data_IF_594124870961
#
_entry.id   IF_594124870961
#
_cell.length_a   1.000
_cell.length_b   1.000
_cell.length_c   1.000
_cell.angle_alpha   90.00
_cell.angle_beta   90.00
_cell.angle_gamma   90.00
#
_symmetry.space_group_name_H-M   'P 1'
#
loop_
_entity.id
_entity.type
_entity.pdbx_description
1 polymer ?
#
# COMPACT_ATOMS: atom_id res chain seq x y z
N UNK A 1 8.58 -26.56 3.67
CA UNK A 1 8.06 -28.28 3.00
C UNK A 1 8.42 -29.26 4.35
N UNK A 2 9.84 -29.00 4.70
CA UNK A 2 10.96 -30.20 5.14
C UNK A 2 10.36 -30.33 6.54
N UNK A 3 10.50 -29.29 7.07
CA UNK A 3 9.82 -29.18 8.90
C UNK A 3 8.66 -29.77 9.33
N UNK A 4 7.28 -29.25 8.32
CA UNK A 4 6.69 -29.63 8.52
C UNK A 4 6.63 -30.90 8.02
N UNK A 5 6.78 -31.73 7.43
CA UNK A 5 6.91 -33.24 7.09
C UNK A 5 7.42 -34.37 8.56
N UNK A 6 8.79 -33.76 9.21
CA UNK A 6 9.26 -34.10 10.71
C UNK A 6 7.98 -33.91 11.33
N UNK A 7 7.04 -33.07 11.53
CA UNK A 7 6.21 -32.65 12.30
C UNK A 7 5.28 -33.54 12.39
N UNK A 8 4.43 -33.95 11.18
CA UNK A 8 3.48 -35.02 10.48
C UNK A 8 4.26 -36.54 10.65
N UNK A 9 5.46 -36.76 10.58
CA UNK A 9 5.75 -37.98 10.48
C UNK A 9 6.12 -38.66 9.89
N UNK A 10 5.87 -37.87 8.38
CA UNK A 10 6.70 -38.42 7.07
C UNK A 10 7.95 -38.29 6.77
N UNK A 11 8.81 -38.13 8.06
CA UNK A 11 10.17 -38.27 7.87
C UNK A 11 10.51 -38.47 9.10
N UNK A 12 11.93 -38.66 9.59
CA UNK A 12 12.07 -38.70 10.64
C UNK A 12 13.07 -37.90 11.41
N UNK A 13 12.44 -37.23 12.39
CA UNK A 13 12.97 -35.75 13.51
C UNK A 13 14.51 -35.60 13.01
N UNK A 14 14.59 -34.49 12.53
CA UNK A 14 16.05 -33.98 12.20
C UNK A 14 16.71 -34.29 10.52
N UNK A 15 15.84 -35.08 10.49
CA UNK A 15 16.46 -35.41 8.81
C UNK A 15 16.18 -34.02 7.66
N UNK A 16 15.58 -33.32 7.93
CA UNK A 16 15.62 -31.79 7.15
C UNK A 16 16.77 -32.01 6.48
N UNK A 17 17.31 -31.67 5.36
CA UNK A 17 18.14 -31.21 4.63
C UNK A 17 18.62 -29.92 4.38
N UNK A 18 17.59 -29.31 4.76
CA UNK A 18 17.68 -27.66 4.82
C UNK A 18 18.20 -27.13 6.41
N UNK A 19 18.29 -28.09 7.05
CA UNK A 19 18.42 -27.79 8.61
C UNK A 19 20.01 -26.61 8.60
N UNK A 20 20.72 -26.92 8.08
CA UNK A 20 21.67 -26.25 8.51
C UNK A 20 22.44 -25.30 6.83
N UNK A 21 21.14 -25.35 6.18
CA UNK A 21 21.32 -24.27 5.10
C UNK A 21 21.16 -22.70 5.69
N UNK A 22 21.60 -21.95 5.42
CA UNK A 22 22.31 -20.72 5.73
C UNK A 22 20.97 -20.28 4.77
N UNK A 23 19.92 -19.35 5.16
CA UNK A 23 19.04 -18.57 4.21
C UNK A 23 19.87 -17.43 3.88
N UNK A 24 19.78 -17.36 2.48
CA UNK A 24 20.19 -16.15 1.79
C UNK A 24 20.28 -14.90 2.33
N UNK A 25 21.32 -13.73 3.13
CA UNK A 25 20.71 -12.24 3.46
C UNK A 25 19.75 -12.17 2.26
N UNK A 26 18.70 -11.68 2.34
CA UNK A 26 17.76 -10.98 1.45
C UNK A 26 18.48 -8.98 2.32
N UNK A 27 18.47 -8.33 1.07
CA UNK A 27 18.45 -7.34 1.33
C UNK A 27 17.24 -6.80 0.91
N UNK A 28 16.57 -5.79 2.22
CA UNK A 28 15.55 -5.58 2.59
C UNK A 28 15.73 -3.82 1.54
N UNK A 29 15.53 -4.20 0.32
CA UNK A 29 15.25 -2.72 -0.36
C UNK A 29 13.98 -2.00 0.29
N UNK A 30 14.24 -0.78 0.06
CA UNK A 30 13.51 0.19 0.75
C UNK A 30 13.26 1.42 -0.56
N UNK A 31 12.29 0.96 -1.80
CA UNK A 31 12.16 1.67 -2.70
C UNK A 31 10.88 2.97 -2.26
N UNK A 32 10.71 3.99 -2.34
CA UNK A 32 9.44 4.89 -2.55
C UNK A 32 9.90 5.47 -3.64
N UNK A 33 8.85 6.55 -4.30
CA UNK A 33 9.03 7.55 -4.93
C UNK A 33 9.07 8.68 -4.05
N UNK A 34 10.03 9.58 -4.69
CA UNK A 34 10.48 11.02 -4.82
C UNK A 34 9.19 11.55 -4.82
N UNK A 35 9.46 12.54 -4.46
CA UNK A 35 8.35 14.07 -4.78
C UNK A 35 8.30 13.78 -6.19
N UNK A 36 9.71 14.28 -6.78
CA UNK A 36 9.69 14.00 -7.98
C UNK A 36 9.15 13.17 -8.92
N UNK A 37 9.40 12.11 -8.66
CA UNK A 37 9.24 11.07 -9.11
C UNK A 37 7.43 10.60 -8.88
N UNK A 38 6.95 11.38 -7.87
CA UNK A 38 5.54 11.14 -7.93
C UNK A 38 4.69 12.15 -8.78
N UNK A 39 5.59 13.22 -9.22
CA UNK A 39 5.04 13.95 -10.20
C UNK A 39 4.95 13.47 -11.59
N UNK A 40 6.23 13.50 -11.95
CA UNK A 40 5.72 12.64 -13.16
C UNK A 40 5.15 10.85 -13.61
N UNK A 41 5.03 10.60 -12.63
CA UNK A 41 4.37 9.56 -12.61
C UNK A 41 2.84 9.97 -12.75
N UNK A 42 2.40 11.19 -11.95
CA UNK A 42 0.89 11.52 -11.55
C UNK A 42 0.72 12.22 -13.34
N UNK A 43 1.98 13.12 -14.24
CA UNK A 43 1.44 12.91 -15.39
C UNK A 43 1.43 12.37 -16.17
N UNK A 44 2.12 11.10 -16.33
CA UNK A 44 2.30 9.84 -17.47
C UNK A 44 0.98 9.33 -16.96
N UNK A 45 0.24 9.33 -16.04
CA UNK A 45 -1.15 8.25 -15.51
C UNK A 45 -2.37 9.09 -16.13
N UNK A 46 -2.56 10.69 -16.04
CA UNK A 46 -2.73 11.61 -16.54
C UNK A 46 -3.60 11.40 -17.85
N UNK A 47 -2.15 11.22 -18.45
CA UNK A 47 -1.79 10.89 -20.16
C UNK A 47 -2.87 9.48 -20.61
N UNK A 48 -2.35 8.33 -20.14
CA UNK A 48 -2.46 7.36 -19.96
C UNK A 48 -3.66 7.02 -19.42
N UNK A 49 -4.73 7.62 -18.93
CA UNK A 49 -6.35 7.45 -18.35
C UNK A 49 -7.21 7.32 -19.72
N UNK A 50 -7.30 7.70 -20.32
CA UNK A 50 -7.56 7.52 -21.83
C UNK A 50 -7.31 6.23 -22.80
N UNK A 51 -6.48 6.18 -22.85
CA UNK A 51 -5.47 4.62 -23.30
C UNK A 51 -6.16 3.09 -22.27
N UNK A 52 -5.91 3.41 -21.24
CA UNK A 52 -6.17 2.19 -20.24
C UNK A 52 -6.71 2.80 -18.69
N UNK A 53 -7.96 2.77 -18.85
CA UNK A 53 -8.60 3.49 -17.65
C UNK A 53 -8.57 2.37 -16.44
N UNK A 54 -8.85 0.96 -17.24
CA UNK A 54 -8.73 0.30 -15.75
C UNK A 54 -7.26 0.09 -14.92
N UNK A 55 -6.37 0.23 -15.37
CA UNK A 55 -4.79 0.06 -15.14
C UNK A 55 -4.21 1.18 -14.33
N UNK A 56 -4.69 2.82 -15.43
CA UNK A 56 -4.52 3.86 -14.29
C UNK A 56 -5.31 4.18 -12.53
N UNK A 57 -6.60 3.68 -12.80
CA UNK A 57 -7.25 3.60 -11.68
C UNK A 57 -6.47 2.59 -10.55
N UNK A 58 -6.44 1.29 -11.33
CA UNK A 58 -5.49 0.60 -10.25
C UNK A 58 -4.27 0.87 -9.70
N UNK A 59 -3.49 1.72 -10.45
CA UNK A 59 -2.53 1.97 -10.02
C UNK A 59 -2.43 3.10 -9.28
N UNK A 60 -3.50 4.53 -9.16
CA UNK A 60 -3.70 5.55 -8.34
C UNK A 60 -4.50 4.64 -7.02
N UNK A 61 -5.48 3.68 -7.37
CA UNK A 61 -6.13 3.23 -5.96
C UNK A 61 -4.67 2.33 -5.11
N UNK A 62 -3.70 1.71 -5.75
CA UNK A 62 -2.70 1.08 -4.88
C UNK A 62 -1.27 2.09 -4.00
N UNK A 63 -1.83 3.94 -5.19
CA UNK A 63 -1.04 4.72 -4.26
C UNK A 63 -1.53 5.18 -2.96
N UNK A 64 -3.10 5.53 -3.26
CA UNK A 64 -3.85 6.21 -2.37
C UNK A 64 -4.17 5.32 -1.31
N UNK A 65 -4.32 4.06 -1.24
CA UNK A 65 -4.83 3.00 -0.20
C UNK A 65 -3.58 2.28 0.21
N UNK A 66 -2.81 2.13 -0.29
CA UNK A 66 -1.45 1.19 0.28
C UNK A 66 -2.48 -0.12 -0.04
N UNK A 67 -3.36 -0.66 -0.62
CA UNK A 67 -3.85 -2.02 -1.11
C UNK A 67 -2.72 -2.82 -0.92
N UNK A 68 -2.84 -4.36 -1.36
CA UNK A 68 -2.03 -5.16 -2.27
C UNK A 68 -2.53 -5.32 -3.46
N UNK A 69 -1.78 -5.08 -4.66
CA UNK A 69 -1.66 -5.86 -5.95
C UNK A 69 -3.20 -6.81 -6.17
N UNK A 70 -3.47 -7.74 -5.76
CA UNK A 70 -4.26 -8.46 -5.45
C UNK A 70 -5.60 -8.31 -5.05
N UNK A 71 -5.72 -7.29 -4.10
CA UNK A 71 -6.80 -6.46 -3.51
C UNK A 71 -7.27 -5.68 -4.19
N UNK A 72 -6.37 -5.01 -4.91
CA UNK A 72 -6.85 -4.17 -5.94
C UNK A 72 -7.25 -4.69 -7.05
N UNK A 73 -6.65 -6.05 -7.96
CA UNK A 73 -6.69 -6.57 -9.08
C UNK A 73 -8.55 -7.63 -8.86
N UNK A 74 -8.13 -7.94 -7.98
CA UNK A 74 -9.34 -8.59 -7.35
C UNK A 74 -10.91 -8.10 -6.29
N UNK A 75 -11.04 -6.77 -6.71
CA UNK A 75 -11.77 -5.82 -6.17
C UNK A 75 -13.26 -5.58 -6.97
N UNK A 76 -14.00 -5.89 -5.96
CA UNK A 76 -15.72 -6.05 -6.53
C UNK A 76 -16.42 -4.80 -6.19
N UNK A 77 -17.26 -4.08 -6.58
CA UNK A 77 -18.12 -3.33 -6.47
C UNK A 77 -19.22 -3.60 -5.20
N UNK A 78 -19.21 -4.56 -4.97
CA UNK A 78 -20.11 -5.11 -3.82
C UNK A 78 -19.48 -4.97 -2.18
N UNK A 79 -18.02 -4.77 -2.49
CA UNK A 79 -17.53 -4.24 -1.40
C UNK A 79 -16.56 -2.86 -1.07
N UNK A 80 -17.02 -1.61 -2.24
CA UNK A 80 -17.04 -0.68 -2.16
C UNK A 80 -18.42 0.57 -1.30
N UNK A 81 -18.15 0.70 -0.52
CA UNK A 81 -18.88 1.74 0.65
C UNK A 81 -18.26 3.09 -0.06
N UNK A 82 -19.40 4.13 0.57
CA UNK A 82 -19.39 5.03 0.28
C UNK A 82 -17.85 5.88 0.70
N UNK A 83 -17.73 5.52 2.15
CA UNK A 83 -16.22 5.69 2.66
C UNK A 83 -15.08 4.96 2.52
N UNK A 84 -15.43 3.85 2.39
CA UNK A 84 -14.27 2.20 2.48
C UNK A 84 -14.50 1.35 1.80
N UNK A 85 -13.32 0.36 1.52
CA UNK A 85 -13.54 -0.45 1.18
C UNK A 85 -13.57 -2.06 2.11
N UNK A 86 -14.48 -2.99 1.96
CA UNK A 86 -14.76 -4.03 2.94
C UNK A 86 -14.27 -5.43 2.04
N UNK A 87 -12.82 -5.60 2.61
CA UNK A 87 -12.11 -6.34 1.77
C UNK A 87 -12.29 -7.93 2.95
N UNK A 88 -13.39 -9.00 2.14
CA UNK A 88 -13.51 -10.09 3.16
C UNK A 88 -12.28 -11.03 3.13
N UNK A 89 -11.71 -11.42 2.10
CA UNK A 89 -10.53 -12.41 1.93
C UNK A 89 -9.37 -11.89 1.99
N UNK A 90 -8.86 -10.72 2.81
CA UNK A 90 -6.95 -10.32 2.65
C UNK A 90 -6.33 -11.69 3.34
N UNK A 91 -5.48 -11.24 3.22
CA UNK A 91 -4.57 -12.47 3.26
C UNK A 91 -4.51 -12.64 5.18
N UNK A 92 -4.49 -11.16 5.71
CA UNK A 92 -4.75 -11.86 6.67
C UNK A 92 -5.89 -11.77 7.78
N UNK A 93 -6.85 -11.90 7.30
CA UNK A 93 -8.59 -12.04 7.53
C UNK A 93 -8.86 -10.77 7.08
N UNK A 94 -10.33 -10.48 7.21
CA UNK A 94 -10.88 -9.34 6.57
C UNK A 94 -10.43 -8.36 7.23
N UNK A 95 -10.54 -7.18 6.18
CA UNK A 95 -10.30 -5.84 6.92
C UNK A 95 -11.08 -4.53 6.36
N UNK A 96 -11.02 -3.69 6.68
CA UNK A 96 -11.42 -1.83 6.24
C UNK A 96 -10.51 -1.57 5.79
N UNK A 97 -10.50 -0.66 4.76
CA UNK A 97 -9.50 0.41 3.93
C UNK A 97 -10.37 1.51 4.28
N UNK A 98 -10.48 2.36 4.67
CA UNK A 98 -10.91 3.90 4.90
C UNK A 98 -10.00 4.46 3.52
N UNK A 99 -11.36 4.75 2.46
CA UNK A 99 -11.32 5.64 1.59
C UNK A 99 -10.73 7.20 1.66
N UNK A 100 -10.25 8.19 1.21
CA UNK A 100 -9.63 9.20 0.90
C UNK A 100 -10.50 9.81 -0.01
N UNK A 101 -10.82 11.38 -0.09
CA UNK A 101 -11.54 12.22 -1.27
C UNK A 101 -11.33 11.42 -2.44
N UNK A 102 -9.52 11.48 -3.25
CA UNK A 102 -8.85 11.17 -3.44
C UNK A 102 -9.20 9.86 -4.66
N UNK A 103 -9.34 8.96 -3.37
CA UNK A 103 -9.37 7.77 -4.05
C UNK A 103 -10.79 7.09 -4.24
N UNK A 104 -12.13 8.40 -3.60
CA UNK A 104 -13.44 7.79 -3.82
C UNK A 104 -13.48 8.59 -5.38
N UNK A 105 -12.86 9.78 -5.98
CA UNK A 105 -12.85 10.62 -6.71
C UNK A 105 -12.65 9.71 -7.75
N UNK A 106 -11.59 8.50 -7.83
CA UNK A 106 -11.10 7.60 -8.98
C UNK A 106 -12.03 6.22 -9.30
N UNK A 107 -12.79 6.26 -7.96
CA UNK A 107 -14.04 4.91 -7.63
C UNK A 107 -15.15 5.62 -8.56
N UNK A 108 -15.58 6.85 -8.62
CA UNK A 108 -16.63 7.84 -9.18
C UNK A 108 -16.15 7.59 -10.36
N UNK A 109 -15.24 8.47 -11.23
CA UNK A 109 -14.51 8.35 -12.61
C UNK A 109 -15.17 6.81 -13.29
N UNK A 110 -14.65 5.62 -12.66
CA UNK A 110 -14.90 4.63 -13.25
C UNK A 110 -16.24 3.93 -13.91
N UNK A 111 -16.46 3.54 -15.11
CA UNK A 111 -17.71 3.16 -15.84
C UNK A 111 -18.28 2.15 -15.02
N UNK A 112 -19.39 1.96 -14.72
CA UNK A 112 -19.46 0.10 -13.97
C UNK A 112 -20.20 -0.36 -15.24
N UNK A 113 -19.86 -1.33 -15.60
CA UNK A 113 -20.10 -2.15 -17.02
C UNK A 113 -21.23 -3.06 -16.28
N UNK A 114 -22.72 -3.33 -17.33
CA UNK A 114 -23.79 -3.80 -16.64
C UNK A 114 -23.14 -5.29 -16.79
N UNK A 115 -23.70 -5.93 -15.45
CA UNK A 115 -22.79 -7.75 -15.14
C UNK A 115 -21.65 -8.31 -14.61
N UNK A 116 -20.68 -6.74 -14.91
CA UNK A 116 -19.54 -7.19 -13.95
C UNK A 116 -19.16 -6.83 -13.03
N UNK A 117 -18.72 -7.37 -12.19
CA UNK A 117 -18.65 -6.89 -10.80
C UNK A 117 -17.50 -6.79 -10.15
N UNK A 118 -16.64 -6.35 -11.02
CA UNK A 118 -15.11 -6.03 -11.09
C UNK A 118 -14.67 -4.36 -11.20
N UNK A 119 -14.24 -3.79 -9.92
CA UNK A 119 -14.02 -2.63 -10.00
C UNK A 119 -12.66 -2.48 -11.19
N UNK A 120 -11.85 -3.33 -11.51
CA UNK A 120 -10.46 -3.26 -12.51
C UNK A 120 -11.19 -3.97 -13.52
N UNK A 121 -11.66 -3.19 -14.45
CA UNK A 121 -12.54 -4.73 -15.81
C UNK A 121 -11.58 -4.61 -16.97
N UNK A 122 -11.58 -6.09 -16.72
CA UNK A 122 -10.71 -6.45 -17.70
C UNK A 122 -11.11 -6.18 -19.39
N UNK A 123 -10.29 -6.32 -20.86
CA UNK A 123 -10.63 -6.14 -22.20
C UNK A 123 -11.90 -6.89 -22.29
N UNK A 124 -12.42 -8.33 -21.60
CA UNK A 124 -13.54 -8.77 -22.30
C UNK A 124 -14.58 -8.34 -21.22
N UNK A 125 -16.08 -8.39 -21.44
CA UNK A 125 -17.24 -8.53 -20.57
C UNK A 125 -16.83 -9.32 -19.63
N UNK A 126 -17.20 -8.53 -18.46
CA UNK A 126 -17.59 -9.67 -17.18
C UNK A 126 -16.15 -10.45 -16.72
N UNK A 127 -14.93 -9.74 -16.77
CA UNK A 127 -14.11 -10.12 -16.74
C UNK A 127 -12.81 -8.56 -15.69
N UNK A 128 -11.80 -9.19 -15.13
CA UNK A 128 -11.21 -8.50 -14.33
C UNK A 128 -9.91 -8.03 -15.18
N UNK A 129 -9.08 -7.06 -15.22
CA UNK A 129 -7.78 -7.09 -15.37
C UNK A 129 -6.72 -8.04 -15.10
N UNK A 130 -6.25 -9.33 -15.49
CA UNK A 130 -5.34 -10.05 -14.66
C UNK A 130 -3.98 -9.44 -14.83
N UNK A 131 -3.35 -8.72 -16.00
CA UNK A 131 -2.04 -8.16 -15.82
C UNK A 131 -2.02 -6.81 -15.77
N UNK A 132 -1.53 -6.19 -14.30
CA UNK A 132 -0.90 -5.45 -14.55
C UNK A 132 0.39 -4.64 -14.41
N UNK A 133 1.13 -6.00 -14.84
CA UNK A 133 2.73 -5.70 -14.58
C UNK A 133 2.72 -4.85 -16.56
N UNK A 134 2.40 -5.26 -17.18
CA UNK A 134 2.47 -5.12 -18.61
C UNK A 134 2.28 -3.27 -19.23
N UNK A 135 1.11 -2.81 -18.29
CA UNK A 135 0.59 -1.61 -18.69
C UNK A 135 1.44 -0.82 -17.09
N UNK A 136 1.78 -1.49 -15.99
CA UNK A 136 2.54 -0.78 -14.98
C UNK A 136 4.29 -0.29 -15.94
N UNK A 137 5.38 -1.53 -16.83
CA UNK A 137 6.33 -1.30 -17.68
C UNK A 137 6.26 -0.35 -18.42
N UNK A 138 5.00 -0.01 -19.57
CA UNK A 138 4.75 1.01 -20.11
C UNK A 138 4.85 2.62 -18.99
N UNK A 139 3.77 2.11 -18.45
CA UNK A 139 4.10 3.26 -17.59
C UNK A 139 5.18 4.24 -16.93
N UNK A 140 5.78 3.19 -16.29
CA UNK A 140 6.98 3.15 -15.47
C UNK A 140 8.26 3.65 -16.58
N UNK A 141 8.49 3.53 -17.59
CA UNK A 141 9.13 3.25 -18.89
C UNK A 141 8.92 5.32 -18.98
N UNK A 142 7.65 5.12 -19.20
CA UNK A 142 7.15 6.47 -19.80
C UNK A 142 7.42 7.67 -18.63
N UNK A 143 7.29 7.21 -16.82
CA UNK A 143 7.82 8.53 -16.71
C UNK A 143 9.13 8.24 -15.57
N UNK A 144 9.96 7.68 -16.49
CA UNK A 144 11.71 7.71 -16.40
C UNK A 144 12.02 6.49 -15.19
N UNK A 145 11.27 6.36 -14.77
CA UNK A 145 11.33 5.16 -13.40
C UNK A 145 11.72 3.95 -13.37
N UNK A 146 13.20 3.65 -13.40
CA UNK A 146 13.90 2.37 -13.58
C UNK A 146 14.04 1.41 -13.02
N UNK A 147 13.66 1.63 -11.75
CA UNK A 147 14.00 0.47 -10.68
C UNK A 147 12.42 0.10 -9.71
N UNK A 148 11.10 1.01 -9.99
CA UNK A 148 10.23 0.40 -9.40
C UNK A 148 9.21 -0.33 -10.17
N UNK A 149 8.98 -0.86 -8.69
CA UNK A 149 8.39 -2.36 -8.95
C UNK A 149 6.53 -1.60 -8.67
N UNK A 150 5.68 -2.28 -8.73
CA UNK A 150 4.02 -1.83 -9.14
C UNK A 150 4.20 -2.12 -7.36
N UNK A 151 4.78 -3.29 -5.92
CA UNK A 151 4.79 -3.38 -4.97
C UNK A 151 5.52 -2.08 -4.13
N UNK A 152 6.14 -1.45 -5.26
CA UNK A 152 6.91 0.14 -4.77
C UNK A 152 5.74 0.91 -4.34
N UNK A 153 4.64 0.94 -5.29
CA UNK A 153 3.76 1.84 -5.31
C UNK A 153 2.89 1.50 -3.59
N UNK A 154 3.05 0.79 -3.20
CA UNK A 154 2.15 0.82 -1.45
C UNK A 154 3.35 0.93 -0.60
N UNK A 155 4.81 0.65 -0.85
CA UNK A 155 6.19 1.28 0.09
C UNK A 155 5.61 2.55 0.09
N UNK A 156 5.71 3.69 -1.37
CA UNK A 156 5.84 4.99 -1.21
C UNK A 156 4.23 5.40 -0.92
N UNK A 157 3.16 4.63 -0.93
CA UNK A 157 1.69 5.34 0.52
C UNK A 157 2.60 5.19 1.84
N UNK A 158 3.19 4.29 2.18
CA UNK A 158 3.70 4.07 3.31
C UNK A 158 4.95 4.80 4.09
N UNK A 159 5.76 5.24 3.12
CA UNK A 159 7.15 6.33 3.36
C UNK A 159 6.22 7.68 3.28
N UNK A 160 5.40 7.77 2.62
CA UNK A 160 4.83 8.88 2.73
C UNK A 160 3.74 9.05 3.53
N UNK A 161 2.96 8.47 4.36
CA UNK A 161 2.47 8.35 5.38
C UNK A 161 3.05 8.88 6.52
N UNK A 162 3.90 8.05 6.65
CA UNK A 162 4.74 8.31 7.82
C UNK A 162 5.47 9.45 7.88
N UNK A 163 6.37 9.97 6.45
CA UNK A 163 6.93 11.58 6.18
C UNK A 163 6.35 12.45 6.61
N UNK A 164 4.41 12.45 6.55
CA UNK A 164 3.61 13.25 6.49
C UNK A 164 2.78 13.14 7.92
N UNK A 165 4.08 12.38 8.86
CA UNK A 165 3.62 12.88 10.43
C UNK A 165 2.48 11.45 11.12
N UNK A 166 1.91 10.39 10.15
CA UNK A 166 0.81 9.41 10.21
C UNK A 166 1.92 8.57 11.01
N UNK A 167 1.38 8.41 12.80
CA UNK A 167 2.25 7.48 13.31
C UNK A 167 1.85 5.75 12.44
N UNK A 168 3.28 5.21 12.93
CA UNK A 168 3.79 4.01 12.20
C UNK A 168 2.53 2.79 12.76
N UNK A 169 1.98 3.23 13.55
CA UNK A 169 0.61 1.69 13.99
C UNK A 169 -0.69 2.21 13.64
N UNK A 170 -0.66 3.38 12.93
CA UNK A 170 -2.03 3.77 12.15
C UNK A 170 -1.84 3.32 10.53
N UNK A 171 -0.55 3.29 10.52
CA UNK A 171 0.13 3.16 9.34
C UNK A 171 0.30 1.57 8.58
N UNK A 172 0.37 0.77 9.72
CA UNK A 172 0.13 -0.16 9.74
C UNK A 172 -0.98 -1.21 9.53
N UNK A 173 -2.00 -0.52 10.50
CA UNK A 173 -3.72 -0.80 10.61
C UNK A 173 -4.09 -0.76 9.01
N UNK A 174 -3.42 0.65 8.50
CA UNK A 174 -4.12 0.66 7.30
C UNK A 174 -3.19 -0.22 5.93
N UNK A 175 -2.34 -0.47 6.41
CA UNK A 175 -1.57 -1.45 5.56
C UNK A 175 -1.93 -3.13 6.02
N UNK A 176 -2.67 -3.40 7.08
CA UNK A 176 -3.53 -4.60 6.95
C UNK A 176 -2.21 -5.15 7.13
N UNK A 177 -1.33 -5.18 7.90
CA UNK A 177 0.13 -5.82 8.50
C UNK A 177 -0.54 -6.50 9.88
N UNK A 178 -0.34 -8.08 9.92
CA UNK A 178 -0.57 -8.75 10.98
C UNK A 178 0.41 -8.61 12.31
N UNK A 179 1.88 -7.93 11.54
CA UNK A 179 3.19 -7.35 12.83
C UNK A 179 3.00 -6.31 12.30
N UNK A 180 3.05 -5.50 13.46
CA UNK A 180 4.01 -4.23 13.37
C UNK A 180 5.23 -3.53 12.92
N UNK A 181 5.91 -5.02 13.43
CA UNK A 181 7.47 -4.79 12.95
C UNK A 181 7.92 -4.74 11.35
N UNK A 182 6.81 -4.74 10.59
CA UNK A 182 6.74 -5.19 9.27
C UNK A 182 6.81 -3.65 8.52
N UNK A 183 6.16 -2.36 9.59
CA UNK A 183 6.26 -1.25 9.42
C UNK A 183 7.40 -0.41 9.90
N UNK A 184 7.77 -0.97 10.84
CA UNK A 184 9.17 -0.21 11.72
C UNK A 184 9.82 0.32 10.50
N UNK A 185 10.38 -0.91 9.48
CA UNK A 185 11.50 -0.34 8.13
C UNK A 185 11.10 1.07 7.92
N UNK A 186 9.74 1.91 8.08
CA UNK A 186 9.49 3.01 7.73
C UNK A 186 9.73 4.17 8.56
N UNK A 187 9.97 3.84 10.16
CA UNK A 187 9.80 4.33 11.17
C UNK A 187 11.45 5.85 10.67
N UNK A 188 12.36 5.40 10.54
CA UNK A 188 13.48 6.45 10.20
C UNK A 188 13.03 7.85 9.22
N UNK A 189 11.82 7.46 8.52
CA UNK A 189 11.42 8.67 7.78
C UNK A 189 10.42 9.68 8.86
N UNK A 190 10.16 9.15 9.90
CA UNK A 190 9.46 10.22 11.12
C UNK A 190 10.57 11.16 10.89
N UNK A 191 11.92 10.79 11.37
CA UNK A 191 13.23 11.51 12.03
C UNK A 191 13.14 13.07 11.69
N UNK A 192 12.76 13.17 10.55
CA UNK A 192 12.73 14.76 9.85
C UNK A 192 11.96 15.71 11.02
N UNK A 193 10.98 14.87 11.74
CA UNK A 193 9.73 15.68 12.53
C UNK A 193 10.50 16.02 13.67
N UNK A 194 11.76 14.96 14.24
CA UNK A 194 11.96 15.65 15.97
C UNK A 194 11.65 16.95 16.75
N UNK A 195 12.62 17.50 16.09
CA UNK A 195 12.62 19.27 16.21
C UNK A 195 11.44 19.88 16.13
N UNK A 196 10.69 20.14 14.85
CA UNK A 196 8.91 20.13 14.86
C UNK A 196 8.35 19.56 15.96
N UNK A 197 8.37 18.31 16.14
CA UNK A 197 8.03 17.55 16.90
C UNK A 197 8.07 18.12 18.61
N UNK A 198 9.63 18.12 18.84
CA UNK A 198 9.46 19.12 20.17
C UNK A 198 8.92 20.38 20.27
N UNK A 199 9.41 21.09 19.58
CA UNK A 199 8.86 22.73 19.49
C UNK A 199 7.40 22.83 19.62
N UNK A 200 6.19 21.95 18.80
CA UNK A 200 5.12 21.61 19.15
C UNK A 200 4.58 21.28 20.26
N UNK A 201 5.01 20.09 20.99
CA UNK A 201 5.37 19.73 22.64
C UNK A 201 5.79 20.66 23.78
N UNK A 202 6.56 21.98 23.21
CA UNK A 202 7.42 22.75 24.03
C UNK A 202 5.92 23.45 24.33
N UNK A 203 5.59 24.48 23.01
CA UNK A 203 4.83 25.33 22.74
C UNK A 203 3.54 25.10 23.51
N UNK A 204 2.55 23.48 23.61
CA UNK A 204 1.49 22.89 24.27
C UNK A 204 1.57 23.49 25.98
N UNK A 205 2.68 22.62 25.88
CA UNK A 205 3.31 22.84 27.67
C UNK A 205 3.18 23.83 28.20
N UNK A 206 3.94 24.82 27.14
CA UNK A 206 3.66 26.10 27.86
C UNK A 206 2.47 27.18 28.11
N UNK A 207 1.94 26.82 26.62
CA UNK A 207 0.39 27.10 26.97
C UNK A 207 -0.37 27.22 28.14
N UNK A 208 0.00 25.36 28.43
CA UNK A 208 -1.13 25.12 29.62
C UNK A 208 -0.27 25.55 30.97
N UNK A 209 1.18 25.80 31.22
CA UNK A 209 1.34 26.14 31.90
C UNK A 209 1.20 27.44 32.10
N UNK A 210 1.17 28.68 31.51
CA UNK A 210 0.74 29.66 31.59
C UNK A 210 -0.42 29.97 31.63
N UNK A 211 -1.67 28.97 31.09
CA UNK A 211 -3.14 29.55 31.83
C UNK A 211 -3.65 29.53 33.00
N UNK A 212 -2.45 28.70 33.73
CA UNK A 212 -2.67 28.73 35.38
C UNK A 212 -2.14 30.10 36.51
N UNK A 213 -2.49 31.11 35.81
CA UNK A 213 -2.45 32.49 37.07
C UNK A 213 -4.07 32.96 36.29
N UNK A 214 -5.18 32.39 37.49
CA UNK A 214 -5.93 33.48 37.69
C UNK A 214 -6.46 32.29 38.87
N UNK A 215 -7.07 32.72 39.94
CA UNK A 215 -7.40 34.42 40.16
C UNK A 215 -6.91 35.20 40.93
#
# INVERSE_FOLDING_TARGET
MFSPAEIWGLRPDGSNPCRHLKCYKENKRERFLSPEETERLGEVLREAEREMPSAVAALRLLLLTGCRLSEIQFLRWDYVKDDCIELPNAKTGGRVVPLGPEARAVLSELSREDGNPWVISGKKPGTHLTDLQCPWRRIRERAELEDVRIHDLRHTMASHAVMNGVPVPVVSRLLGHSNVRMTLRYAHLADRDIEAATERVGAAMARVMEADTGP
#
